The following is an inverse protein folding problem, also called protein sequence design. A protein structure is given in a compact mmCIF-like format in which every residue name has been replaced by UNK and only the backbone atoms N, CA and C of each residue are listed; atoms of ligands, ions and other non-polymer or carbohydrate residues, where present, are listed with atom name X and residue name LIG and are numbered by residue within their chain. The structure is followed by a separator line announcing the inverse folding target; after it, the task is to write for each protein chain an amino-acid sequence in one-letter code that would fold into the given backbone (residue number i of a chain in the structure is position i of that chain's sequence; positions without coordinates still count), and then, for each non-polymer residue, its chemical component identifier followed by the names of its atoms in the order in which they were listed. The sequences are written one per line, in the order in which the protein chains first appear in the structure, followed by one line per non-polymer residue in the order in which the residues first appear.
data_IF_035255959144
#
_entry.id   IF_035255959144
#
_cell.length_a   1.000
_cell.length_b   1.000
_cell.length_c   1.000
_cell.angle_alpha   90.00
_cell.angle_beta   90.00
_cell.angle_gamma   90.00
#
_symmetry.space_group_name_H-M   'P 1'
#
loop_
_entity.id
_entity.type
_entity.pdbx_description
1 polymer ?
#
# COMPACT_ATOMS: atom_id res chain seq x y z
N UNK A 1 -2.90 -32.58 -4.45
CA UNK A 1 -3.67 -31.46 -4.43
C UNK A 1 -3.11 -30.28 -5.34
N UNK A 2 -3.81 -30.15 -6.04
CA UNK A 2 -3.83 -29.25 -7.14
C UNK A 2 -3.54 -27.68 -6.97
N UNK A 3 -1.98 -27.18 -7.12
CA UNK A 3 -1.74 -25.99 -7.63
C UNK A 3 -2.40 -25.18 -8.52
N UNK A 4 -3.40 -24.30 -8.52
CA UNK A 4 -3.86 -23.30 -9.59
C UNK A 4 -2.90 -22.32 -9.62
N UNK A 5 -1.96 -22.00 -10.56
CA UNK A 5 -1.53 -20.73 -10.76
C UNK A 5 -2.86 -19.97 -11.84
N UNK A 6 -3.63 -18.74 -11.13
CA UNK A 6 -4.02 -17.45 -12.02
C UNK A 6 -2.81 -16.22 -12.08
N UNK A 7 -2.14 -16.30 -13.08
CA UNK A 7 -1.50 -15.06 -13.21
C UNK A 7 -2.85 -14.02 -14.14
N UNK A 8 -2.86 -12.63 -13.07
CA UNK A 8 -3.51 -11.53 -14.00
C UNK A 8 -2.57 -10.84 -13.48
N UNK A 9 -1.96 -10.07 -14.64
CA UNK A 9 -1.00 -8.79 -14.68
C UNK A 9 -2.25 -7.58 -14.23
N UNK A 10 -1.76 -7.28 -13.23
CA UNK A 10 -2.76 -5.71 -12.17
C UNK A 10 -0.78 -5.27 -11.60
N UNK A 11 -0.13 -4.77 -12.53
CA UNK A 11 1.07 -4.03 -12.24
C UNK A 11 0.97 -3.02 -10.79
N UNK A 12 0.39 -4.06 -9.79
CA UNK A 12 0.52 -3.09 -8.22
C UNK A 12 1.64 -3.35 -7.30
N UNK A 13 2.83 -2.84 -8.02
CA UNK A 13 4.09 -3.51 -6.97
C UNK A 13 3.95 -2.55 -5.82
N UNK A 14 3.43 -2.89 -4.68
CA UNK A 14 4.61 -2.27 -3.81
C UNK A 14 5.84 -2.40 -3.58
N UNK A 15 6.56 -1.19 -3.75
CA UNK A 15 8.03 -1.69 -3.35
C UNK A 15 8.22 -1.56 -2.06
N UNK A 16 8.53 -2.67 -1.79
CA UNK A 16 8.91 -2.19 -0.49
C UNK A 16 10.02 -2.60 0.03
N UNK A 17 10.67 -1.06 0.59
CA UNK A 17 12.30 -1.28 0.92
C UNK A 17 12.63 -0.97 2.50
N UNK A 18 12.47 -1.95 3.05
CA UNK A 18 12.66 -1.51 4.73
C UNK A 18 14.09 -0.81 4.85
N UNK A 19 14.44 0.00 3.68
CA UNK A 19 15.64 1.06 4.19
C UNK A 19 15.52 2.35 4.84
N UNK A 20 15.92 2.55 5.75
CA UNK A 20 15.16 3.80 6.47
C UNK A 20 15.78 5.04 4.93
N UNK A 21 14.74 5.12 3.95
CA UNK A 21 14.87 6.02 2.97
C UNK A 21 14.74 7.61 3.98
N UNK A 22 15.77 8.42 4.06
CA UNK A 22 16.31 9.58 4.46
C UNK A 22 15.28 10.47 3.70
N UNK A 23 13.78 10.46 4.14
CA UNK A 23 13.80 12.02 3.65
C UNK A 23 14.15 13.57 4.48
N UNK A 24 15.13 13.56 3.21
CA UNK A 24 15.97 15.12 3.08
C UNK A 24 15.60 16.19 3.60
N UNK A 25 14.54 16.40 3.84
CA UNK A 25 13.85 17.73 4.38
C UNK A 25 14.04 18.49 5.98
N UNK A 26 14.44 17.46 6.48
CA UNK A 26 14.67 17.79 8.25
C UNK A 26 15.40 16.68 9.06
N UNK A 27 15.86 15.63 8.72
CA UNK A 27 16.45 14.71 9.36
C UNK A 27 15.65 13.94 10.15
N UNK A 28 14.45 13.83 9.99
CA UNK A 28 13.29 13.01 10.31
C UNK A 28 13.26 11.47 9.69
N UNK A 29 12.84 10.77 9.87
CA UNK A 29 12.94 9.25 9.82
C UNK A 29 11.27 9.26 9.77
N UNK A 30 10.71 9.38 8.71
CA UNK A 30 8.86 9.02 8.33
C UNK A 30 9.03 7.63 7.38
N UNK A 31 8.11 6.67 8.54
CA UNK A 31 8.25 5.46 7.81
C UNK A 31 6.39 6.44 6.84
N UNK A 32 6.52 5.67 5.59
CA UNK A 32 4.81 6.13 4.87
C UNK A 32 4.36 4.48 4.28
N UNK A 33 3.03 4.80 4.41
CA UNK A 33 2.55 3.80 3.07
C UNK A 33 1.87 5.02 1.64
N UNK A 34 2.27 4.60 0.59
CA UNK A 34 2.18 5.64 -0.34
C UNK A 34 1.50 4.84 -1.30
N UNK A 35 0.26 5.20 -1.72
CA UNK A 35 -0.43 4.93 -3.33
C UNK A 35 0.11 5.49 -4.50
N UNK A 36 0.15 4.99 -5.75
CA UNK A 36 0.70 5.63 -6.86
C UNK A 36 -0.03 5.10 -7.88
N UNK A 37 -1.10 5.60 -8.16
CA UNK A 37 -2.43 5.95 -9.08
C UNK A 37 -2.28 6.45 -9.92
N UNK A 38 -2.52 5.12 -11.73
CA UNK A 38 -1.91 5.47 -12.85
C UNK A 38 -3.27 6.76 -13.28
N UNK A 39 -3.18 7.69 -13.49
CA UNK A 39 -3.53 8.66 -13.79
C UNK A 39 -4.09 9.32 -15.23
N UNK A 40 -3.60 8.58 -16.41
CA UNK A 40 -3.45 8.57 -17.22
C UNK A 40 -4.35 6.99 -18.07
N UNK A 41 -3.87 6.09 -16.92
CA UNK A 41 -4.56 4.34 -17.44
C UNK A 41 -3.58 4.50 -18.21
N UNK A 42 -2.32 4.35 -18.94
CA UNK A 42 -1.28 3.90 -19.67
C UNK A 42 0.04 4.14 -18.98
N UNK A 43 0.07 4.72 -17.97
CA UNK A 43 1.28 4.11 -16.97
C UNK A 43 2.47 5.60 -16.97
N UNK A 44 1.95 6.61 -18.15
CA UNK A 44 2.72 7.69 -18.60
C UNK A 44 2.82 9.10 -16.99
N UNK A 45 1.21 8.60 -16.49
CA UNK A 45 1.36 9.68 -14.93
C UNK A 45 0.60 8.77 -14.16
N UNK A 46 1.44 9.43 -12.96
CA UNK A 46 1.56 8.88 -11.70
C UNK A 46 0.87 9.69 -10.86
N UNK A 47 0.03 9.65 -9.77
CA UNK A 47 -0.49 10.63 -8.60
C UNK A 47 0.02 9.82 -7.29
N UNK A 48 0.80 10.65 -6.61
CA UNK A 48 1.31 10.02 -5.32
C UNK A 48 0.27 10.96 -4.04
N UNK A 49 -0.15 9.39 -3.37
CA UNK A 49 -0.72 9.53 -2.40
C UNK A 49 -0.22 8.67 -0.92
N UNK A 50 -0.21 9.76 0.15
CA UNK A 50 0.02 9.21 1.40
C UNK A 50 -0.64 8.72 2.33
N UNK A 51 -0.60 7.86 2.79
CA UNK A 51 -2.13 7.19 3.55
C UNK A 51 -2.18 6.61 4.75
N UNK A 52 -0.70 6.78 5.10
CA UNK A 52 0.08 6.62 6.65
C UNK A 52 1.27 7.11 6.41
N UNK A 53 1.75 7.23 8.01
CA UNK A 53 3.16 8.04 8.40
C UNK A 53 3.82 6.91 9.71
N UNK A 54 2.82 5.82 9.33
CA UNK A 54 3.44 4.67 10.21
C UNK A 54 4.72 3.48 9.81
N UNK A 55 4.25 3.45 8.84
CA UNK A 55 4.56 2.34 7.40
C UNK A 55 4.16 1.00 7.54
N UNK A 56 4.69 0.18 6.44
CA UNK A 56 4.00 -1.40 6.75
C UNK A 56 5.05 -1.88 6.53
N UNK A 57 5.11 -3.65 6.81
CA UNK A 57 6.22 -4.53 6.44
C UNK A 57 5.42 -5.26 5.34
N UNK A 58 3.95 -5.18 5.23
CA UNK A 58 3.68 -6.40 4.37
C UNK A 58 1.99 -5.78 4.54
N UNK A 59 1.73 -5.73 3.00
CA UNK A 59 0.24 -4.66 2.46
C UNK A 59 -0.02 -6.38 1.20
N UNK A 60 -1.69 -5.79 1.95
CA UNK A 60 -2.27 -6.67 0.43
C UNK A 60 -3.60 -5.66 0.38
N UNK A 61 -4.23 -6.18 -1.10
CA UNK A 61 -4.73 -5.23 -1.83
C UNK A 61 -6.51 -6.32 -1.85
N UNK A 62 -7.40 -5.88 -1.10
CA UNK A 62 -8.67 -6.31 -1.34
C UNK A 62 -9.90 -5.61 -1.71
N UNK A 63 -10.86 -5.31 -1.74
CA UNK A 63 -12.04 -5.49 -1.03
C UNK A 63 -12.71 -5.84 0.13
N UNK A 64 -12.44 -5.54 1.14
CA UNK A 64 -12.80 -5.87 2.69
C UNK A 64 -14.15 -5.55 3.26
N UNK A 65 -14.52 -4.37 2.70
CA UNK A 65 -16.19 -3.76 3.18
C UNK A 65 -16.87 -4.15 2.30
N UNK A 66 -16.93 -4.86 1.32
CA UNK A 66 -17.68 -5.16 -0.13
C UNK A 66 -18.43 -4.03 -0.75
N UNK A 67 -17.91 -3.23 -1.07
CA UNK A 67 -18.05 -2.02 -1.52
C UNK A 67 -17.87 -1.88 -2.88
N UNK A 68 -16.86 -2.97 -3.58
CA UNK A 68 -16.62 -2.89 -5.01
C UNK A 68 -15.19 -2.48 -5.01
N UNK A 69 -14.68 -1.38 -4.36
CA UNK A 69 -13.28 -0.77 -4.47
C UNK A 69 -12.45 -1.47 -3.53
N UNK A 70 -10.68 -1.34 -3.90
CA UNK A 70 -10.17 -2.09 -3.52
C UNK A 70 -9.52 -1.19 -2.40
N UNK A 71 -9.53 -1.93 -0.99
CA UNK A 71 -8.81 -1.58 0.22
C UNK A 71 -7.29 -2.30 0.56
N UNK A 72 -6.95 -1.69 1.67
CA UNK A 72 -5.22 -2.05 1.51
C UNK A 72 -5.66 -2.83 3.31
N UNK A 73 -5.14 -3.82 3.06
CA UNK A 73 -4.35 -3.66 4.85
C UNK A 73 -3.03 -4.10 4.57
N UNK A 74 -2.65 -3.51 6.01
CA UNK A 74 -0.71 -3.73 6.71
C UNK A 74 -0.93 -4.29 7.74
N UNK A 75 0.20 -4.84 7.80
CA UNK A 75 0.92 -5.49 9.04
C UNK A 75 2.34 -4.81 9.11
N UNK A 76 2.56 -4.25 10.54
CA UNK A 76 3.97 -3.99 10.63
C UNK A 76 5.01 -5.39 11.21
N UNK A 77 6.42 -5.18 10.99
CA UNK A 77 7.13 -5.89 11.54
C UNK A 77 6.82 -5.58 13.21
N UNK A 78 7.03 -6.84 14.16
CA UNK A 78 6.46 -7.01 15.20
C UNK A 78 7.44 -6.63 16.63
N UNK A 79 6.72 -5.14 16.58
CA UNK A 79 7.34 -3.95 17.72
C UNK A 79 5.78 -4.71 18.68
N UNK A 80 5.89 -4.68 20.30
CA UNK A 80 4.70 -5.33 20.84
C UNK A 80 3.34 -4.72 20.48
N UNK A 81 3.19 -3.52 20.12
CA UNK A 81 2.25 -2.66 19.85
C UNK A 81 1.83 -2.16 18.33
N UNK A 82 2.09 -3.19 17.81
CA UNK A 82 1.68 -2.67 15.92
C UNK A 82 0.31 -3.64 15.35
N UNK A 83 -0.76 -3.42 15.39
CA UNK A 83 -2.14 -3.53 14.69
C UNK A 83 -1.65 -3.95 13.25
N UNK A 84 -2.64 -4.56 13.23
CA UNK A 84 -3.45 -5.04 11.84
C UNK A 84 -3.67 -3.90 11.53
N UNK A 85 -3.10 -2.83 10.24
CA UNK A 85 -4.06 -1.70 9.79
C UNK A 85 -4.94 -1.98 8.64
N UNK A 86 -6.07 -0.65 8.66
CA UNK A 86 -6.94 -1.26 7.26
C UNK A 86 -6.89 -0.05 6.44
N UNK A 87 -7.19 0.40 5.66
CA UNK A 87 -7.21 1.59 4.80
C UNK A 87 -8.64 1.46 4.08
N UNK A 88 -9.40 1.89 4.24
CA UNK A 88 -10.45 1.94 3.42
C UNK A 88 -10.66 2.85 2.22
N UNK A 89 -10.81 2.40 0.67
CA UNK A 89 -11.23 3.18 0.03
C UNK A 89 -12.47 3.80 -0.47
N UNK A 90 -13.01 4.91 0.33
CA UNK A 90 -14.04 5.83 0.59
C UNK A 90 -14.16 6.87 -1.16
N UNK A 91 -13.16 6.50 -1.70
CA UNK A 91 -13.53 7.35 -2.75
C UNK A 91 -14.97 8.13 -3.51
N UNK A 92 -15.42 6.86 -3.51
CA UNK A 92 -17.07 6.92 -4.46
C UNK A 92 -18.37 7.41 -4.12
N UNK A 93 -17.63 7.83 -2.26
CA UNK A 93 -19.11 7.91 -1.18
C UNK A 93 -19.59 9.54 -1.46
#
# INVERSE_FOLDING_TARGET
MKRDKHSNNHASHALLSSLPLLDNRNGIIIYRVTIFENADGKGGKWIERIIATTGSHNALVADINGDGMPDIVGCNFAEADNPLEVWYNDILK
#
